data_IF_177128181533
#
_entry.id   IF_177128181533
#
_cell.length_a   1.000
_cell.length_b   1.000
_cell.length_c   1.000
_cell.angle_alpha   90.00
_cell.angle_beta   90.00
_cell.angle_gamma   90.00
#
_symmetry.space_group_name_H-M   'P 1'
#
loop_
_entity.id
_entity.type
_entity.pdbx_description
1 polymer ?
#
# COMPACT_ATOMS: atom_id res chain seq x y z
N UNK A 1 48.93 -30.87 -6.07
CA UNK A 1 48.77 -29.54 -6.28
C UNK A 1 48.86 -28.41 -5.77
N UNK A 2 49.39 -27.61 -5.72
CA UNK A 2 49.82 -26.18 -5.07
C UNK A 2 48.69 -25.38 -5.40
N UNK A 3 47.81 -24.94 -5.29
CA UNK A 3 46.81 -23.70 -5.84
C UNK A 3 47.32 -22.27 -5.00
N UNK A 4 48.61 -21.93 -6.02
CA UNK A 4 48.80 -20.72 -5.29
C UNK A 4 47.72 -18.97 -5.94
N UNK A 5 47.12 -19.66 -4.66
CA UNK A 5 46.02 -17.90 -4.52
C UNK A 5 46.78 -17.06 -5.10
N UNK A 6 46.82 -16.18 -5.88
CA UNK A 6 47.58 -14.81 -6.26
C UNK A 6 46.77 -13.38 -4.67
N UNK A 7 46.77 -12.37 -5.04
CA UNK A 7 46.64 -11.74 -4.10
C UNK A 7 45.46 -10.75 -5.02
N UNK A 8 45.93 -11.16 -6.29
CA UNK A 8 44.78 -10.36 -7.61
C UNK A 8 43.17 -11.56 -7.29
N UNK A 9 43.47 -12.36 -7.77
CA UNK A 9 42.50 -13.43 -6.97
C UNK A 9 41.80 -12.75 -5.82
N UNK A 10 41.73 -13.28 -4.59
CA UNK A 10 41.79 -12.49 -3.68
C UNK A 10 41.03 -11.14 -3.65
N UNK A 11 41.63 -9.93 -4.04
CA UNK A 11 40.66 -8.76 -4.33
C UNK A 11 39.73 -9.44 -5.79
N UNK A 12 39.99 -10.06 -6.75
CA UNK A 12 38.58 -10.13 -7.48
C UNK A 12 37.66 -11.09 -6.78
N UNK A 13 37.50 -11.96 -5.43
CA UNK A 13 36.41 -13.02 -4.74
C UNK A 13 35.93 -11.32 -4.28
N UNK A 14 36.71 -10.81 -3.52
CA UNK A 14 35.80 -9.41 -2.50
C UNK A 14 35.01 -8.46 -3.15
N UNK A 15 35.48 -8.37 -4.82
CA UNK A 15 35.24 -7.00 -4.98
C UNK A 15 33.68 -7.91 -5.87
N UNK A 16 33.70 -9.43 -6.26
CA UNK A 16 32.80 -9.75 -6.77
C UNK A 16 31.73 -9.98 -5.52
N UNK A 17 31.90 -10.30 -4.76
CA UNK A 17 31.61 -10.81 -3.27
C UNK A 17 30.08 -8.96 -3.24
N UNK A 18 31.34 -8.04 -3.04
CA UNK A 18 30.84 -6.67 -2.82
C UNK A 18 29.46 -6.11 -3.97
N UNK A 19 30.04 -6.49 -5.04
CA UNK A 19 29.03 -6.49 -6.33
C UNK A 19 27.96 -7.40 -6.09
N UNK A 20 27.49 -8.56 -5.57
CA UNK A 20 27.03 -9.50 -5.09
C UNK A 20 25.95 -8.98 -4.22
N UNK A 21 26.43 -8.57 -3.10
CA UNK A 21 25.36 -7.88 -1.99
C UNK A 21 24.97 -6.53 -2.38
N UNK A 22 25.49 -5.77 -3.24
CA UNK A 22 25.39 -4.38 -3.38
C UNK A 22 23.40 -4.60 -4.38
N UNK A 23 23.81 -5.97 -5.24
CA UNK A 23 22.45 -6.24 -6.38
C UNK A 23 21.53 -7.01 -5.60
N UNK A 24 21.58 -8.00 -4.49
CA UNK A 24 20.71 -8.50 -3.72
C UNK A 24 19.73 -7.11 -2.76
N UNK A 25 20.67 -6.13 -1.78
CA UNK A 25 20.50 -5.51 -1.26
C UNK A 25 19.52 -3.87 -1.83
N UNK A 26 18.93 -4.40 -3.22
CA UNK A 26 17.91 -3.26 -3.65
C UNK A 26 16.65 -3.78 -3.11
N UNK A 27 16.35 -3.32 -2.23
CA UNK A 27 14.71 -3.81 -1.87
C UNK A 27 14.51 -2.03 -1.67
N UNK A 28 13.98 -1.80 -2.71
CA UNK A 28 12.99 -0.41 -3.24
C UNK A 28 12.39 -0.28 -2.53
N UNK A 29 12.84 0.75 -1.70
CA UNK A 29 11.36 1.80 -0.55
C UNK A 29 10.64 2.35 -2.02
N UNK A 30 9.90 1.88 -2.81
CA UNK A 30 9.22 2.38 -3.40
C UNK A 30 8.16 2.83 -3.48
N UNK A 31 8.19 4.12 -2.49
CA UNK A 31 6.51 4.98 -2.29
C UNK A 31 5.66 4.71 -3.77
N UNK A 32 4.77 3.73 -3.41
CA UNK A 32 3.92 3.37 -4.83
C UNK A 32 3.15 4.35 -4.78
N UNK A 33 3.66 4.79 -6.17
CA UNK A 33 2.86 6.21 -6.67
C UNK A 33 1.35 5.39 -7.07
N UNK A 34 0.58 6.01 -5.91
CA UNK A 34 -0.73 5.54 -5.92
C UNK A 34 -2.06 6.60 -5.76
N UNK A 35 -1.23 8.04 -6.67
CA UNK A 35 -2.15 8.93 -6.79
C UNK A 35 -4.08 8.82 -7.05
N UNK A 36 -4.42 9.25 -6.25
CA UNK A 36 -6.07 9.15 -6.57
C UNK A 36 -6.35 10.20 -8.33
N UNK A 37 -7.42 9.41 -8.94
CA UNK A 37 -7.31 10.17 -10.07
C UNK A 37 -9.10 10.70 -9.95
N UNK A 38 -8.37 12.34 -10.26
CA UNK A 38 -10.04 12.72 -10.51
C UNK A 38 -10.69 12.66 -8.98
N UNK A 39 -11.67 13.13 -8.59
CA UNK A 39 -12.72 13.41 -7.83
C UNK A 39 -12.89 12.37 -7.01
N UNK A 40 -13.39 12.14 -5.98
CA UNK A 40 -14.00 10.83 -5.62
C UNK A 40 -15.59 10.72 -5.94
N UNK A 41 -16.05 9.44 -6.11
CA UNK A 41 -17.39 9.20 -6.12
C UNK A 41 -17.85 9.69 -4.76
N UNK A 42 -19.01 9.96 -4.42
CA UNK A 42 -19.82 9.94 -3.52
C UNK A 42 -21.53 9.05 -3.48
N UNK A 43 -21.96 7.99 -2.99
CA UNK A 43 -23.46 7.51 -2.86
C UNK A 43 -23.41 7.38 -1.39
N UNK A 44 -24.47 8.29 -1.50
CA UNK A 44 -25.41 8.49 -0.09
C UNK A 44 -26.69 7.48 -0.46
N UNK A 45 -26.53 7.00 1.09
CA UNK A 45 -27.63 5.49 1.00
C UNK A 45 -28.65 6.20 2.13
N UNK A 46 -29.80 5.69 2.63
CA UNK A 46 -30.77 5.85 3.98
C UNK A 46 -29.79 5.68 5.07
N UNK A 47 -28.70 5.48 5.28
CA UNK A 47 -28.73 5.27 6.67
C UNK A 47 -26.91 4.57 6.48
N UNK A 48 -26.09 5.55 5.48
CA UNK A 48 -24.49 5.34 5.55
C UNK A 48 -23.90 6.21 4.58
N UNK A 49 -23.25 6.46 4.04
CA UNK A 49 -22.39 7.48 3.11
C UNK A 49 -21.01 6.27 2.67
N UNK A 50 -21.02 5.64 1.19
CA UNK A 50 -20.10 5.18 0.27
C UNK A 50 -18.67 6.23 -0.39
N UNK A 51 -18.25 5.78 -0.04
CA UNK A 51 -16.75 7.05 -0.91
C UNK A 51 -15.67 6.14 -1.73
N UNK A 52 -16.12 6.15 -2.80
CA UNK A 52 -15.19 5.13 -3.67
C UNK A 52 -14.11 6.25 -4.55
N UNK A 53 -12.90 5.82 -4.86
CA UNK A 53 -11.44 6.75 -5.32
C UNK A 53 -10.72 5.90 -6.15
N UNK A 54 -10.96 6.01 -7.46
CA UNK A 54 -10.35 5.72 -8.59
C UNK A 54 -8.57 5.81 -7.97
N UNK A 55 -7.72 5.14 -8.53
CA UNK A 55 -6.34 4.77 -7.74
C UNK A 55 -5.18 4.68 -9.14
N UNK A 56 -4.34 5.28 -9.59
CA UNK A 56 -3.58 5.20 -10.74
C UNK A 56 -2.84 3.30 -10.62
N UNK A 57 -2.86 2.83 -9.79
CA UNK A 57 -2.52 1.12 -9.55
C UNK A 57 -3.54 0.40 -8.58
N UNK A 58 -3.42 -0.42 -8.82
CA UNK A 58 -4.16 -1.12 -7.70
C UNK A 58 -3.49 -1.06 -6.48
N UNK A 59 -5.08 -0.39 -5.70
CA UNK A 59 -4.82 -0.27 -4.33
C UNK A 59 -4.60 -0.96 -3.39
N UNK A 60 -3.85 -1.33 -2.35
CA UNK A 60 -3.29 -2.81 -1.55
C UNK A 60 -2.98 -2.42 -0.29
N UNK A 61 -3.78 -1.03 0.45
CA UNK A 61 -3.67 -0.34 1.71
C UNK A 61 -5.19 -0.89 1.92
N UNK A 62 -5.33 0.37 3.06
CA UNK A 62 -6.78 0.95 3.64
C UNK A 62 -7.18 1.52 3.73
N UNK A 63 -8.44 2.15 3.96
CA UNK A 63 -9.26 3.02 3.90
C UNK A 63 -10.06 3.26 5.02
N UNK A 64 -9.58 4.44 5.94
CA UNK A 64 -10.24 4.62 7.65
C UNK A 64 -10.46 5.63 7.64
N UNK A 65 -11.62 6.13 8.99
CA UNK A 65 -11.74 7.59 9.09
C UNK A 65 -10.46 7.75 10.30
N UNK A 66 -9.97 8.67 10.35
CA UNK A 66 -9.04 9.39 10.90
C UNK A 66 -9.80 9.64 12.34
N UNK A 67 -8.69 8.49 13.49
CA UNK A 67 -9.13 8.73 14.83
C UNK A 67 -10.24 7.00 14.76
N UNK A 68 -10.33 6.50 14.35
CA UNK A 68 -11.11 5.17 14.09
C UNK A 68 -10.74 4.36 13.49
N UNK A 69 -9.39 3.67 13.22
CA UNK A 69 -8.69 2.98 12.59
C UNK A 69 -8.61 1.61 13.38
N UNK A 70 -9.26 1.70 14.25
CA UNK A 70 -9.30 0.33 15.46
C UNK A 70 -10.61 -0.52 15.34
N UNK A 71 -11.46 0.66 14.73
CA UNK A 71 -12.69 0.35 14.69
C UNK A 71 -13.25 -0.26 12.95
N UNK A 72 -13.67 -1.87 13.48
CA UNK A 72 -13.72 -2.56 11.98
C UNK A 72 -15.08 -1.37 10.97
N UNK A 73 -15.62 -1.37 11.51
CA UNK A 73 -16.76 -0.31 11.20
C UNK A 73 -16.38 0.60 10.34
N UNK A 74 -15.03 1.52 11.05
CA UNK A 74 -14.59 2.54 10.00
C UNK A 74 -13.44 2.88 9.27
N UNK A 75 -13.14 1.14 8.84
CA UNK A 75 -11.74 1.15 7.81
C UNK A 75 -12.63 0.19 6.65
N UNK A 76 -12.22 0.40 5.61
CA UNK A 76 -12.13 -0.82 4.44
C UNK A 76 -11.61 -1.85 4.83
N UNK A 77 -12.69 -3.36 4.24
CA UNK A 77 -11.73 -4.18 4.22
C UNK A 77 -10.98 -4.37 3.87
N UNK A 78 -9.64 -5.09 4.53
CA UNK A 78 -8.66 -5.30 3.83
C UNK A 78 -8.25 -5.55 2.65
N UNK A 79 -7.28 -5.01 1.31
CA UNK A 79 -7.18 -5.30 0.25
C UNK A 79 -7.03 -6.95 -0.06
N UNK A 80 -8.16 -7.83 -0.23
CA UNK A 80 -6.84 -9.59 -0.37
C UNK A 80 -5.64 -9.44 -1.53
N UNK A 81 -4.18 -10.05 -0.66
CA UNK A 81 -3.27 -9.98 -1.71
C UNK A 81 -3.35 -10.81 -3.32
N UNK A 82 -4.41 -11.16 -3.47
CA UNK A 82 -4.88 -12.09 -4.43
C UNK A 82 -4.31 -11.40 -5.70
N UNK A 83 -4.32 -10.40 -6.49
CA UNK A 83 -3.84 -9.10 -7.40
C UNK A 83 -5.08 -9.22 -8.13
N UNK A 84 -6.48 -9.38 -7.62
CA UNK A 84 -7.52 -9.27 -8.63
C UNK A 84 -8.23 -7.90 -7.79
N UNK A 85 -7.09 -6.72 -7.63
CA UNK A 85 -7.39 -6.19 -7.06
C UNK A 85 -8.19 -5.03 -7.71
N UNK A 86 -9.31 -4.74 -7.42
CA UNK A 86 -10.18 -3.50 -7.92
C UNK A 86 -9.00 -2.32 -7.91
N UNK A 87 -8.76 -1.22 -8.92
CA UNK A 87 -8.28 -0.28 -9.11
C UNK A 87 -8.65 1.20 -8.30
N UNK A 88 -9.73 0.73 -7.33
CA UNK A 88 -10.51 1.60 -6.43
C UNK A 88 -9.92 1.24 -4.96
N UNK A 89 -10.18 2.28 -4.19
CA UNK A 89 -10.43 1.94 -3.11
C UNK A 89 -11.96 2.95 -2.50
N UNK A 90 -12.06 2.09 -1.63
CA UNK A 90 -13.84 2.17 -0.82
C UNK A 90 -13.80 1.93 -0.23
N UNK A 91 -14.86 2.58 1.10
CA UNK A 91 -15.03 2.61 2.10
C UNK A 91 -16.54 3.08 2.10
N UNK A 92 -17.70 2.34 3.35
CA UNK A 92 -18.81 2.86 3.24
C UNK A 92 -18.74 2.56 5.18
N UNK A 93 -19.22 3.90 5.40
CA UNK A 93 -19.58 4.41 6.63
C UNK A 93 -20.99 4.93 7.16
N UNK A 94 -21.50 4.32 7.99
CA UNK A 94 -23.09 4.49 8.35
C UNK A 94 -22.86 5.92 9.17
N UNK A 95 -24.19 6.70 9.52
CA UNK A 95 -24.13 7.98 9.86
C UNK A 95 -23.69 7.61 11.66
N UNK A 96 -23.92 6.61 11.73
CA UNK A 96 -24.10 6.54 13.79
C UNK A 96 -22.94 6.64 14.54
N UNK A 97 -21.97 6.37 13.35
CA UNK A 97 -20.51 6.00 13.86
C UNK A 97 -19.24 6.38 12.84
N UNK A 98 -18.09 5.81 13.83
CA UNK A 98 -16.87 6.59 12.92
C UNK A 98 -16.74 8.55 13.25
N UNK A 99 -17.64 9.04 13.99
CA UNK A 99 -17.59 10.70 14.49
C UNK A 99 -18.40 11.14 13.20
N UNK A 100 -19.27 10.25 12.27
CA UNK A 100 -20.16 11.39 11.55
C UNK A 100 -21.51 11.71 12.17
N UNK A 101 -21.68 12.67 11.74
CA UNK A 101 -22.98 13.56 12.39
C UNK A 101 -24.05 13.75 11.27
N UNK A 102 -24.89 13.46 11.32
CA UNK A 102 -26.08 13.98 10.28
C UNK A 102 -26.49 15.42 10.77
N UNK A 103 -26.49 16.52 9.62
CA UNK A 103 -26.96 17.54 10.17
C UNK A 103 -28.29 18.17 9.35
N UNK A 104 -29.54 17.67 9.92
CA UNK A 104 -30.45 18.02 9.99
C UNK A 104 -30.70 19.22 9.81
N UNK A 105 -30.67 19.72 8.60
CA UNK A 105 -31.33 21.43 8.55
C UNK A 105 -32.58 21.47 8.83
#
# INVERSE_FOLDING_TARGET
MKNTFNLADILLFLSIFFIVVQIFNKSALALADNGVLGDPYVSCGTNNIEVRFDTRNTFKGLVFVQGHLDEPECRSAPTDNTGLGSRNAQIRLNFKNCGLQNRDL
#
